data_IF_429657026902
#
_entry.id   IF_429657026902
#
_cell.length_a   1.000
_cell.length_b   1.000
_cell.length_c   1.000
_cell.angle_alpha   90.00
_cell.angle_beta   90.00
_cell.angle_gamma   90.00
#
_symmetry.space_group_name_H-M   'P 1'
#
loop_
_entity.id
_entity.type
_entity.pdbx_description
1 polymer ?
#
# COMPACT_ATOMS: atom_id res chain seq x y z
N UNK A 1 11.98 -3.20 -23.94
CA UNK A 1 12.15 -3.09 -22.35
C UNK A 1 11.22 -2.12 -21.79
N UNK A 2 10.03 -1.89 -21.42
CA UNK A 2 9.47 -1.28 -20.32
C UNK A 2 9.86 -0.96 -19.17
N UNK A 3 10.60 0.00 -19.08
CA UNK A 3 10.97 0.17 -17.44
C UNK A 3 9.44 0.62 -17.10
N UNK A 4 9.03 -0.55 -15.56
CA UNK A 4 8.15 0.27 -14.90
C UNK A 4 8.14 1.80 -14.27
N UNK A 5 7.35 2.07 -14.68
CA UNK A 5 7.31 3.68 -14.73
C UNK A 5 7.31 3.53 -12.61
N UNK A 6 8.03 4.08 -12.22
CA UNK A 6 7.97 4.21 -10.67
C UNK A 6 8.42 5.74 -9.82
N UNK A 7 7.38 6.27 -9.06
CA UNK A 7 7.53 7.62 -8.31
C UNK A 7 8.16 7.56 -7.44
N UNK A 8 9.66 8.54 -7.07
CA UNK A 8 10.41 8.44 -6.19
C UNK A 8 10.37 9.62 -5.62
N UNK A 9 10.07 9.23 -3.85
CA UNK A 9 10.04 10.51 -3.09
C UNK A 9 10.90 10.45 -2.18
N UNK A 10 11.68 11.87 -2.16
CA UNK A 10 12.73 12.42 -1.26
C UNK A 10 11.90 13.33 -0.15
N UNK A 11 12.22 12.64 1.11
CA UNK A 11 11.96 12.89 2.58
C UNK A 11 10.42 13.01 2.82
N UNK A 12 9.98 13.62 3.85
CA UNK A 12 8.69 13.36 4.55
C UNK A 12 7.63 14.70 3.85
N UNK A 13 8.42 15.72 3.97
CA UNK A 13 7.99 17.00 3.67
C UNK A 13 7.09 17.51 2.49
N UNK A 14 8.38 16.74 1.33
CA UNK A 14 8.16 16.89 -0.22
C UNK A 14 6.94 16.32 -1.01
N UNK A 15 6.75 15.23 0.05
CA UNK A 15 5.97 13.83 -0.70
C UNK A 15 4.26 14.53 -0.90
N UNK A 16 3.66 15.18 0.52
CA UNK A 16 2.48 15.40 -0.02
C UNK A 16 1.29 15.88 -0.40
N UNK A 17 2.17 17.24 -1.43
CA UNK A 17 1.16 17.84 -2.59
C UNK A 17 1.51 17.03 -3.92
N UNK A 18 2.91 16.66 -4.41
CA UNK A 18 3.20 15.48 -5.55
C UNK A 18 2.47 14.30 -5.45
N UNK A 19 2.60 13.95 -4.22
CA UNK A 19 1.73 12.54 -3.62
C UNK A 19 0.52 12.96 -4.21
N UNK A 20 -0.54 13.25 -3.44
CA UNK A 20 -1.82 13.99 -3.69
C UNK A 20 -2.58 14.60 -5.55
N UNK A 21 -1.37 15.27 -5.76
CA UNK A 21 -1.35 15.24 -7.21
C UNK A 21 -1.58 14.01 -8.35
N UNK A 22 -0.47 13.27 -7.68
CA UNK A 22 0.13 11.85 -8.45
C UNK A 22 -0.90 10.99 -8.20
N UNK A 23 -1.23 10.43 -6.80
CA UNK A 23 -2.75 9.69 -6.93
C UNK A 23 -3.68 10.08 -7.31
N UNK A 24 -4.25 11.57 -7.69
CA UNK A 24 -5.32 11.66 -8.27
C UNK A 24 -5.13 11.66 -9.80
N UNK A 25 -3.98 11.77 -10.48
CA UNK A 25 -4.02 11.35 -11.62
C UNK A 25 -3.89 10.17 -11.96
N UNK A 26 -3.22 9.14 -11.12
CA UNK A 26 -3.71 8.32 -11.25
C UNK A 26 -4.71 7.62 -10.90
N UNK A 27 -5.18 7.83 -9.94
CA UNK A 27 -6.75 7.25 -9.41
C UNK A 27 -7.86 7.99 -10.08
N UNK A 28 -7.91 9.19 -10.73
CA UNK A 28 -9.04 9.52 -11.51
C UNK A 28 -8.92 9.91 -12.94
N UNK A 29 -7.76 9.80 -13.51
CA UNK A 29 -7.95 10.14 -15.09
C UNK A 29 -8.32 8.60 -15.26
N UNK A 30 -8.65 7.46 -14.77
CA UNK A 30 -8.63 6.14 -15.60
C UNK A 30 -10.31 5.85 -15.34
N UNK A 31 -10.75 5.99 -14.43
CA UNK A 31 -12.17 5.87 -13.60
C UNK A 31 -14.02 6.42 -14.27
N UNK A 32 -14.50 5.46 -14.32
CA UNK A 32 -16.02 6.43 -14.42
C UNK A 32 -16.70 6.63 -13.32
N UNK A 33 -17.34 7.26 -13.19
CA UNK A 33 -18.11 8.03 -12.64
C UNK A 33 -18.59 7.18 -11.08
N UNK A 34 -17.75 7.13 -10.18
CA UNK A 34 -18.11 6.34 -8.78
C UNK A 34 -18.65 7.01 -7.86
N UNK A 35 -19.21 6.46 -6.92
CA UNK A 35 -20.24 6.49 -5.70
C UNK A 35 -19.22 7.15 -4.58
N UNK A 36 -19.45 8.21 -4.36
CA UNK A 36 -18.58 8.94 -3.29
C UNK A 36 -18.71 8.12 -1.87
N UNK A 37 -17.67 7.52 -1.18
CA UNK A 37 -17.59 6.74 -0.36
C UNK A 37 -17.15 7.34 0.85
N UNK A 38 -17.84 6.54 1.98
CA UNK A 38 -18.24 7.39 3.59
C UNK A 38 -17.01 7.15 3.92
N UNK A 39 -16.29 6.66 3.78
CA UNK A 39 -14.67 6.24 4.58
C UNK A 39 -13.81 5.44 3.60
N UNK A 40 -12.75 5.48 3.89
CA UNK A 40 -11.50 4.39 2.91
C UNK A 40 -11.00 4.00 4.15
N UNK A 41 -11.37 2.23 4.08
CA UNK A 41 -10.53 1.16 4.46
C UNK A 41 -9.39 0.78 4.59
N UNK A 42 -8.32 0.52 4.99
CA UNK A 42 -6.73 0.10 4.70
C UNK A 42 -6.51 -0.96 5.15
N UNK A 43 -5.98 -2.23 4.34
CA UNK A 43 -5.27 -3.30 4.84
C UNK A 43 -4.03 -3.03 4.43
N UNK A 44 -3.10 -2.96 5.81
CA UNK A 44 -2.03 -2.86 5.62
C UNK A 44 -1.00 -4.30 5.22
N UNK A 45 -0.48 -4.60 4.31
CA UNK A 45 0.46 -5.49 4.29
C UNK A 45 2.14 -5.04 4.17
N UNK A 46 2.77 -6.35 4.63
CA UNK A 46 4.16 -6.10 4.10
C UNK A 46 5.13 -7.94 4.34
N UNK A 47 6.03 -7.69 3.82
CA UNK A 47 6.79 -8.90 4.37
C UNK A 47 7.42 -9.39 5.40
N UNK A 48 7.75 -10.94 5.86
CA UNK A 48 8.50 -11.21 6.65
C UNK A 48 9.96 -11.12 5.96
N UNK A 49 10.74 -11.76 6.83
CA UNK A 49 12.32 -12.15 6.54
C UNK A 49 12.46 -12.51 5.09
N UNK A 50 13.57 -12.91 4.15
CA UNK A 50 13.90 -13.52 2.99
C UNK A 50 15.07 -13.07 2.90
N UNK A 51 15.75 -14.14 2.95
CA UNK A 51 17.26 -14.55 2.35
C UNK A 51 18.13 -14.18 3.44
N UNK A 52 19.24 -13.02 3.22
CA UNK A 52 20.33 -12.77 4.12
C UNK A 52 20.03 -10.92 4.68
N UNK A 53 18.67 -10.73 4.59
CA UNK A 53 17.94 -9.43 5.09
C UNK A 53 17.76 -9.46 7.04
N UNK A 54 18.81 -9.56 7.70
CA UNK A 54 18.24 -9.06 9.04
C UNK A 54 17.48 -8.82 9.41
N UNK A 55 17.27 -7.60 9.04
CA UNK A 55 15.98 -7.04 9.51
C UNK A 55 15.02 -6.86 8.14
N UNK A 56 13.98 -6.61 7.84
CA UNK A 56 13.00 -6.45 6.93
C UNK A 56 12.11 -5.19 7.18
N UNK A 57 12.19 -3.91 6.93
CA UNK A 57 11.97 -2.60 7.69
C UNK A 57 9.95 -2.91 7.33
N UNK A 58 9.89 -3.46 6.34
CA UNK A 58 8.18 -3.53 5.53
C UNK A 58 7.31 -4.85 7.30
N UNK A 59 8.50 -5.93 7.62
CA UNK A 59 7.49 -6.74 9.09
C UNK A 59 7.59 -5.98 10.35
N UNK A 60 8.98 -4.65 10.13
CA UNK A 60 8.61 -4.07 11.69
C UNK A 60 7.35 -3.21 11.99
N UNK A 61 7.80 -2.14 10.58
CA UNK A 61 6.26 -1.19 10.43
C UNK A 61 4.76 -1.85 10.48
N UNK A 62 4.57 -3.42 9.35
CA UNK A 62 3.26 -3.38 9.25
C UNK A 62 3.32 -4.20 11.25
N UNK A 63 4.16 -4.25 11.62
CA UNK A 63 3.69 -5.04 13.74
C UNK A 63 3.31 -3.49 14.10
N UNK A 64 4.31 -2.72 13.72
CA UNK A 64 4.21 -1.37 14.97
C UNK A 64 3.04 -0.32 14.82
N UNK A 65 2.46 -0.86 13.16
CA UNK A 65 1.56 0.23 12.82
C UNK A 65 0.54 0.44 13.86
N UNK A 66 -0.26 -0.60 14.41
CA UNK A 66 -1.35 -0.38 15.01
C UNK A 66 -1.32 0.34 16.52
N UNK A 67 0.17 0.13 17.08
CA UNK A 67 0.37 1.13 18.16
C UNK A 67 0.65 2.39 17.88
N UNK A 68 1.59 2.53 17.05
CA UNK A 68 1.37 3.81 16.31
C UNK A 68 0.27 4.81 15.58
N UNK A 69 -0.89 4.01 15.24
CA UNK A 69 -2.41 4.44 15.77
C UNK A 69 -3.02 4.92 16.74
N UNK A 70 -2.11 4.56 18.03
CA UNK A 70 -3.00 4.82 18.92
C UNK A 70 -2.59 5.81 19.37
N UNK A 71 -1.41 6.53 19.35
CA UNK A 71 -0.80 7.67 19.25
C UNK A 71 -1.01 9.19 18.82
N UNK A 72 -1.15 8.13 17.14
CA UNK A 72 -1.58 9.20 15.99
C UNK A 72 -2.77 8.41 14.78
N UNK A 73 -3.44 9.51 15.52
CA UNK A 73 -4.69 8.56 15.15
C UNK A 73 -5.37 9.54 13.55
N UNK A 74 -5.79 8.36 13.01
CA UNK A 74 -6.29 8.83 11.39
C UNK A 74 -7.56 10.09 11.76
N UNK A 75 -7.85 10.17 10.64
CA UNK A 75 -8.75 11.29 10.37
C UNK A 75 -10.13 10.27 9.92
N UNK A 76 -11.17 10.88 10.59
CA UNK A 76 -12.46 10.44 10.34
C UNK A 76 -12.79 9.35 9.32
N UNK A 77 -12.47 9.81 7.87
CA UNK A 77 -12.98 9.49 6.61
C UNK A 77 -11.49 8.17 6.20
N UNK A 78 -10.53 7.84 7.59
CA UNK A 78 -9.83 7.01 6.96
C UNK A 78 -9.80 5.69 8.53
N UNK A 79 -9.73 4.58 7.88
CA UNK A 79 -9.27 3.15 8.97
C UNK A 79 -8.36 2.30 8.33
N UNK A 80 -7.71 1.84 9.59
CA UNK A 80 -6.64 0.53 9.03
C UNK A 80 -7.15 -0.79 10.13
N UNK A 81 -8.04 -1.78 9.27
CA UNK A 81 -8.25 -2.42 10.06
C UNK A 81 -7.87 -4.09 10.51
N UNK A 82 -7.38 -3.75 9.44
CA UNK A 82 -5.65 -4.80 9.33
C UNK A 82 -4.48 -4.77 8.95
N UNK A 83 -3.28 -5.53 9.40
CA UNK A 83 -2.07 -5.48 9.63
C UNK A 83 -1.73 -6.67 9.16
N UNK A 84 -1.00 -7.22 8.46
CA UNK A 84 -1.01 -8.22 7.79
C UNK A 84 0.99 -8.63 7.47
N UNK A 85 1.60 -9.40 8.11
CA UNK A 85 2.93 -9.82 7.15
C UNK A 85 2.96 -10.91 6.83
N UNK A 86 3.32 -10.88 5.24
CA UNK A 86 3.02 -12.00 4.41
C UNK A 86 4.78 -12.80 4.20
N UNK A 87 4.16 -14.02 4.08
CA UNK A 87 5.67 -15.41 3.80
C UNK A 87 6.30 -14.55 2.31
N UNK A 88 7.37 -14.86 1.99
CA UNK A 88 8.16 -14.67 1.17
C UNK A 88 7.84 -15.78 0.04
N UNK A 89 6.52 -16.63 0.00
CA UNK A 89 6.60 -17.66 -1.11
C UNK A 89 5.76 -17.11 -1.57
N UNK A 90 5.65 -17.42 -3.15
CA UNK A 90 4.58 -17.20 -4.18
C UNK A 90 3.68 -17.68 -3.83
N UNK A 91 3.61 -18.91 -3.49
CA UNK A 91 2.65 -20.20 -3.14
C UNK A 91 1.24 -19.40 -1.87
N UNK A 92 2.60 -19.46 -0.55
CA UNK A 92 1.92 -18.56 0.57
C UNK A 92 1.34 -16.97 0.63
N UNK A 93 2.06 -16.15 -0.89
CA UNK A 93 1.15 -15.16 -0.92
C UNK A 93 -0.41 -15.48 -1.86
N UNK A 94 -0.43 -16.26 -2.62
CA UNK A 94 -1.60 -16.81 -3.62
C UNK A 94 -2.38 -16.78 -2.11
N UNK A 95 -2.33 -17.91 -1.56
CA UNK A 95 -3.31 -18.52 -0.80
C UNK A 95 -3.83 -17.31 0.28
N UNK A 96 -2.82 -16.70 0.58
CA UNK A 96 -3.30 -15.39 1.64
C UNK A 96 -4.03 -14.72 1.10
N UNK A 97 -3.64 -14.43 -0.03
CA UNK A 97 -4.50 -12.50 -1.05
C UNK A 97 -5.76 -13.50 -1.17
N UNK A 98 -5.97 -14.61 -1.41
CA UNK A 98 -7.06 -14.87 -2.42
C UNK A 98 -8.19 -14.88 -1.03
N UNK A 99 -7.64 -15.63 0.14
CA UNK A 99 -8.21 -15.51 1.50
C UNK A 99 -9.04 -14.27 2.05
N UNK A 100 -7.83 -13.35 1.88
CA UNK A 100 -8.12 -11.53 2.06
C UNK A 100 -9.16 -11.44 1.57
N UNK A 101 -8.88 -11.69 -0.03
CA UNK A 101 -10.22 -10.72 -1.28
C UNK A 101 -11.50 -11.17 -0.83
N UNK A 102 -11.80 -12.83 -0.62
CA UNK A 102 -13.03 -13.21 -0.35
C UNK A 102 -13.58 -12.84 1.12
N UNK A 103 -13.12 -12.31 1.81
CA UNK A 103 -13.94 -11.32 3.14
C UNK A 103 -13.49 -10.47 3.08
N UNK A 104 -13.40 -9.68 2.40
CA UNK A 104 -13.28 -7.97 2.32
C UNK A 104 -14.27 -7.17 1.41
N UNK A 105 -15.08 -8.04 0.36
CA UNK A 105 -16.04 -7.30 -0.64
C UNK A 105 -17.58 -7.61 -0.01
N UNK A 106 -17.70 -7.48 1.28
CA UNK A 106 -19.20 -7.66 1.45
C UNK A 106 -19.68 -6.45 1.55
N UNK A 107 -19.34 -5.49 2.09
CA UNK A 107 -19.77 -3.93 2.20
C UNK A 107 -19.30 -2.42 1.32
N UNK A 108 -20.12 -2.37 1.00
CA UNK A 108 -20.01 -1.54 -0.02
C UNK A 108 -20.26 0.26 -0.10
N UNK A 109 -20.58 0.36 1.25
CA UNK A 109 -20.91 1.68 1.95
C UNK A 109 -19.29 2.21 2.17
N UNK A 110 -18.06 1.51 2.31
CA UNK A 110 -16.58 1.79 2.94
C UNK A 110 -16.11 1.27 1.24
N UNK A 111 -15.08 2.50 0.86
CA UNK A 111 -14.22 2.03 -0.06
C UNK A 111 -12.67 1.29 0.21
N UNK A 112 -12.30 0.20 -0.17
CA UNK A 112 -11.21 -0.74 0.49
C UNK A 112 -9.79 -0.23 -0.20
N UNK A 113 -8.35 0.14 0.39
CA UNK A 113 -7.45 -0.32 -0.66
C UNK A 113 -6.41 -1.19 0.20
N UNK A 114 -5.95 -2.04 -0.50
CA UNK A 114 -4.64 -2.89 -0.39
C UNK A 114 -3.46 -1.82 -0.44
N UNK A 115 -2.56 -1.88 0.91
CA UNK A 115 -1.54 -0.84 0.72
C UNK A 115 -0.52 -1.78 1.46
N UNK A 116 0.33 -2.43 0.02
CA UNK A 116 1.30 -3.46 0.33
C UNK A 116 2.74 -3.07 0.43
N UNK A 117 3.39 -3.40 1.70
CA UNK A 117 4.69 -2.49 1.17
C UNK A 117 5.74 -3.51 1.05
N UNK A 118 6.67 -3.35 0.11
CA UNK A 118 7.97 -3.80 0.09
C UNK A 118 9.39 -3.21 0.31
N UNK A 119 10.38 -4.29 0.75
CA UNK A 119 11.92 -3.42 1.04
C UNK A 119 12.60 -3.23 -0.44
N UNK A 120 13.12 -1.82 -0.72
CA UNK A 120 13.79 -1.66 -1.55
C UNK A 120 15.22 -1.75 -1.23
N UNK A 121 15.89 -3.05 -0.60
CA UNK A 121 17.28 -2.78 -0.36
C UNK A 121 18.39 -2.36 -0.97
N UNK A 122 18.36 -1.58 -2.31
CA UNK A 122 19.60 -0.50 -2.99
C UNK A 122 19.36 0.65 -3.17
N UNK A 123 17.66 1.09 -2.53
CA UNK A 123 17.21 2.45 -2.66
C UNK A 123 17.53 3.20 -1.31
N UNK A 124 17.47 4.50 -1.66
CA UNK A 124 17.71 5.00 -0.32
C UNK A 124 16.29 6.20 -0.07
N UNK A 125 15.63 6.04 -0.90
CA UNK A 125 13.92 6.79 -0.92
C UNK A 125 12.62 5.68 -1.12
N UNK A 126 11.77 6.06 -0.73
CA UNK A 126 10.40 6.02 -1.09
C UNK A 126 10.02 5.57 -2.61
N UNK A 127 9.35 4.82 -2.81
CA UNK A 127 8.83 4.38 -4.16
C UNK A 127 7.61 3.40 -4.37
N UNK A 128 6.56 4.42 -5.39
CA UNK A 128 5.35 4.19 -5.91
C UNK A 128 5.16 3.36 -6.63
N UNK A 129 5.25 2.31 -6.79
CA UNK A 129 5.02 1.16 -8.25
C UNK A 129 3.52 1.68 -9.18
N UNK A 130 3.95 2.56 -10.31
CA UNK A 130 2.73 2.27 -11.05
C UNK A 130 2.19 1.42 -11.60
N UNK A 131 3.45 0.49 -11.82
CA UNK A 131 2.94 -0.32 -13.15
C UNK A 131 3.24 -1.96 -12.35
N UNK A 132 2.06 -2.52 -12.02
CA UNK A 132 2.34 -3.81 -11.66
C UNK A 132 2.97 -4.92 -13.33
N UNK A 133 3.82 -6.00 -12.86
CA UNK A 133 4.19 -6.80 -13.92
C UNK A 133 4.40 -7.63 -13.47
N UNK A 134 4.02 -9.31 -14.37
CA UNK A 134 4.31 -10.52 -13.73
C UNK A 134 5.81 -10.61 -13.84
N UNK A 135 6.73 -9.95 -13.07
CA UNK A 135 8.27 -9.87 -13.45
C UNK A 135 8.39 -10.82 -12.23
N UNK A 136 9.69 -10.77 -12.12
CA UNK A 136 10.58 -11.95 -10.92
C UNK A 136 10.48 -11.25 -9.46
N UNK A 137 10.13 -10.85 -9.02
CA UNK A 137 10.17 -10.25 -7.68
C UNK A 137 8.62 -10.59 -7.43
N UNK A 138 8.35 -10.88 -5.87
CA UNK A 138 7.50 -11.65 -5.33
C UNK A 138 6.68 -10.46 -4.94
N UNK A 139 7.18 -9.10 -5.05
CA UNK A 139 6.78 -7.74 -4.80
C UNK A 139 5.49 -7.68 -6.20
N UNK A 140 6.05 -7.19 -6.94
CA UNK A 140 5.59 -6.79 -8.60
C UNK A 140 4.09 -7.97 -8.86
N UNK A 141 5.12 -9.47 -8.41
CA UNK A 141 3.96 -10.36 -8.54
C UNK A 141 2.13 -10.33 -7.73
N UNK A 142 2.64 -9.67 -6.49
CA UNK A 142 1.80 -9.52 -5.49
C UNK A 142 0.68 -8.10 -5.56
N UNK A 143 1.27 -6.72 -6.54
CA UNK A 143 0.55 -6.26 -6.81
C UNK A 143 0.07 -6.32 -8.32
N UNK A 144 0.08 -6.94 -9.08
CA UNK A 144 -0.40 -7.47 -10.27
C UNK A 144 -1.70 -8.41 -10.20
N UNK A 145 -1.24 -9.14 -8.74
CA UNK A 145 -2.47 -10.20 -8.23
C UNK A 145 -3.27 -9.42 -7.82
N UNK A 146 -3.23 -8.41 -6.76
CA UNK A 146 -4.11 -7.80 -6.07
C UNK A 146 -4.83 -6.68 -6.91
N UNK A 147 -4.37 -5.91 -7.75
CA UNK A 147 -5.32 -5.33 -9.00
C UNK A 147 -5.84 -5.58 -9.48
N UNK A 148 -5.73 -6.74 -10.41
CA UNK A 148 -6.16 -8.27 -10.99
C UNK A 148 -7.52 -8.25 -10.12
N UNK A 149 -7.63 -8.72 -8.74
CA UNK A 149 -9.29 -9.36 -8.23
C UNK A 149 -9.50 -7.72 -7.53
N UNK A 150 -9.02 -6.63 -7.42
CA UNK A 150 -9.55 -5.83 -6.58
C UNK A 150 -10.56 -4.88 -8.57
N UNK A 151 -10.34 -5.13 -9.58
CA UNK A 151 -11.04 -4.70 -10.74
C UNK A 151 -11.95 -6.22 -10.97
N UNK A 152 -11.72 -7.43 -10.85
CA UNK A 152 -12.36 -8.34 -11.40
C UNK A 152 -13.29 -8.82 -10.42
N UNK A 153 -13.33 -8.47 -9.23
CA UNK A 153 -14.01 -8.73 -7.98
C UNK A 153 -14.65 -7.83 -7.09
N UNK A 154 -14.48 -6.48 -7.69
CA UNK A 154 -14.86 -5.37 -6.79
C UNK A 154 -14.51 -3.47 -7.14
N UNK A 155 -14.97 -3.46 -8.63
CA UNK A 155 -14.12 -2.54 -9.40
C UNK A 155 -14.23 -1.15 -8.97
N UNK A 156 -15.78 -1.47 -8.23
CA UNK A 156 -16.03 0.45 -7.52
C UNK A 156 -15.78 0.17 -6.28
N UNK A 157 -15.64 -0.51 -5.20
CA UNK A 157 -15.48 -0.24 -3.81
C UNK A 157 -13.54 -1.06 -3.47
N UNK A 158 -13.06 -1.42 -4.17
CA UNK A 158 -11.65 -1.60 -4.12
C UNK A 158 -10.58 -1.01 -5.14
N UNK A 159 -9.25 -1.20 -4.24
CA UNK A 159 -8.10 -0.81 -5.09
C UNK A 159 -6.80 -1.47 -4.34
N UNK A 160 -5.79 -1.25 -5.01
CA UNK A 160 -4.55 -1.72 -4.44
C UNK A 160 -3.31 -0.54 -4.92
N UNK A 161 -2.32 -0.66 -4.10
CA UNK A 161 -1.11 0.72 -3.96
C UNK A 161 0.48 -0.06 -3.24
N UNK A 162 1.30 -0.46 -3.63
CA UNK A 162 2.26 -1.15 -3.78
C UNK A 162 3.50 0.04 -3.34
N UNK A 163 4.05 0.06 -2.23
CA UNK A 163 5.00 1.09 -2.08
C UNK A 163 6.45 0.15 -1.32
N UNK A 164 7.54 0.27 -2.17
CA UNK A 164 8.82 -0.19 -1.52
C UNK A 164 9.19 1.31 -0.78
N UNK A 165 10.02 0.47 0.46
CA UNK A 165 10.43 1.14 1.76
C UNK A 165 11.97 1.11 1.39
N UNK A 166 12.67 1.95 1.76
CA UNK A 166 14.27 2.15 1.77
C UNK A 166 14.73 1.22 3.10
N UNK A 167 15.89 0.36 3.12
CA UNK A 167 16.38 0.09 5.01
C UNK A 167 16.28 1.35 5.79
N UNK A 168 16.49 0.86 6.64
CA UNK A 168 16.28 1.87 8.15
C UNK A 168 17.89 2.27 7.97
N UNK A 169 18.42 1.65 7.61
CA UNK A 169 19.89 2.49 7.88
C UNK A 169 20.06 3.86 6.83
N UNK A 170 18.71 4.33 5.56
CA UNK A 170 18.44 4.91 4.69
C UNK A 170 17.41 5.75 5.83
N UNK A 171 16.47 5.52 6.09
CA UNK A 171 15.79 6.33 6.35
C UNK A 171 15.01 5.57 7.43
N UNK A 172 15.42 6.41 8.72
CA UNK A 172 14.75 5.54 10.10
C UNK A 172 13.47 5.02 10.45
N UNK A 173 13.14 4.26 11.48
CA UNK A 173 12.00 3.58 11.35
C UNK A 173 10.64 4.42 11.81
N UNK A 174 10.96 5.81 12.43
CA UNK A 174 9.87 6.34 12.72
C UNK A 174 9.44 7.49 11.40
N UNK A 175 10.59 7.80 10.83
CA UNK A 175 9.89 8.59 8.98
C UNK A 175 9.36 8.00 8.46
N UNK A 176 9.74 6.34 8.42
CA UNK A 176 8.92 5.73 7.89
C UNK A 176 7.63 5.15 8.49
N UNK A 177 7.17 4.94 9.08
CA UNK A 177 5.75 5.05 10.00
C UNK A 177 4.94 6.16 9.88
N UNK A 178 5.53 7.41 9.50
CA UNK A 178 5.25 8.96 9.80
C UNK A 178 4.63 8.82 7.85
N UNK A 179 5.77 8.35 7.53
CA UNK A 179 5.11 8.36 5.93
C UNK A 179 4.01 7.58 5.29
N UNK A 180 3.67 6.52 6.10
CA UNK A 180 3.10 5.77 5.82
C UNK A 180 1.59 6.11 6.06
N UNK A 181 1.67 6.23 8.06
CA UNK A 181 0.59 7.16 7.88
C UNK A 181 0.03 8.59 7.18
N UNK A 182 1.22 9.72 6.77
CA UNK A 182 0.56 11.20 5.77
C UNK A 182 0.33 10.53 4.64
N UNK A 183 0.20 9.51 4.32
CA UNK A 183 -0.08 8.40 2.73
C UNK A 183 -1.35 8.20 2.82
N UNK A 184 -1.68 7.08 3.94
CA UNK A 184 -3.05 6.92 4.19
C UNK A 184 -3.99 8.24 4.53
N UNK A 185 -3.76 8.65 5.12
CA UNK A 185 -4.48 10.14 5.54
C UNK A 185 -5.22 11.19 4.06
N UNK A 186 -3.51 11.15 3.17
CA UNK A 186 -3.57 11.66 1.79
C UNK A 186 -4.89 11.09 0.54
N UNK A 187 -4.96 9.79 1.14
CA UNK A 187 -6.08 8.75 0.37
C UNK A 187 -6.97 8.77 0.58
N UNK A 188 -7.21 8.65 1.83
CA UNK A 188 -8.41 8.77 2.67
C UNK A 188 -8.98 10.62 2.20
N UNK A 189 -8.44 11.23 2.13
CA UNK A 189 -9.16 12.50 1.99
C UNK A 189 -9.06 13.03 0.41
N UNK A 190 -8.71 12.15 -0.63
CA UNK A 190 -9.15 12.65 -1.93
C UNK A 190 -9.72 11.89 -2.46
N UNK A 191 -10.06 10.19 -2.23
CA UNK A 191 -11.12 9.53 -2.47
C UNK A 191 -12.63 10.25 -1.61
N UNK A 192 -12.52 10.64 -0.21
CA UNK A 192 -13.88 11.13 -0.61
C UNK A 192 -13.89 12.56 -0.10
N UNK A 193 -13.24 13.25 -0.53
CA UNK A 193 -13.73 14.59 -1.45
C UNK A 193 -14.59 14.78 -2.27
#
# INVERSE_FOLDING_TARGET
>A
MARGRIVVFAGAAMAAAALAKYLYDFYMKGQRRRKKARRVVFALTGFGKFDNVEINPTDVIVKKFPSYLEENPLPFEAAVDRCLVMEVSAEGCKERLSAMHKTCFRDHEDFRVWLHLGVAASKEEFQLEQVAWNGRFVCNWIYYCSLRSCRTEDPEGSDSLFVHVPPFSCIEEGEQLKFIHNLICQIATNLTS
#
